data_IF_368504215301
#
_entry.id   IF_368504215301
#
_cell.length_a   1.000
_cell.length_b   1.000
_cell.length_c   1.000
_cell.angle_alpha   90.00
_cell.angle_beta   90.00
_cell.angle_gamma   90.00
#
_symmetry.space_group_name_H-M   'P 1'
#
loop_
_entity.id
_entity.type
_entity.pdbx_description
1 polymer ?
#
# COMPACT_ATOMS: atom_id res chain seq x y z
N UNK A 1 -15.99 -6.44 25.59
CA UNK A 1 -15.07 -7.02 25.06
C UNK A 1 -14.68 -6.78 23.58
N UNK A 2 -13.63 -6.25 23.26
CA UNK A 2 -12.85 -5.94 21.89
C UNK A 2 -13.23 -7.00 21.18
N UNK A 3 -13.30 -7.64 20.46
CA UNK A 3 -13.01 -8.97 19.70
C UNK A 3 -11.71 -8.58 18.96
N UNK A 4 -10.68 -9.51 18.82
CA UNK A 4 -9.66 -9.37 18.76
C UNK A 4 -9.84 -9.94 17.67
N UNK A 5 -9.72 -8.96 16.22
CA UNK A 5 -9.55 -9.73 14.58
C UNK A 5 -8.13 -10.67 14.63
N UNK A 6 -8.63 -11.73 14.28
CA UNK A 6 -7.26 -12.62 14.07
C UNK A 6 -6.73 -12.56 12.73
N UNK A 7 -5.73 -12.90 12.04
CA UNK A 7 -4.86 -12.62 10.99
C UNK A 7 -5.73 -13.35 10.42
N UNK A 8 -6.15 -14.66 10.77
CA UNK A 8 -6.78 -15.41 9.94
C UNK A 8 -8.36 -15.26 9.64
N UNK A 9 -9.15 -14.36 10.28
CA UNK A 9 -10.24 -14.03 10.13
C UNK A 9 -10.31 -12.69 8.75
N UNK A 10 -9.30 -12.50 9.27
CA UNK A 10 -8.88 -11.29 7.69
C UNK A 10 -8.77 -11.88 5.82
N UNK A 11 -7.91 -13.50 6.33
CA UNK A 11 -8.03 -13.87 5.23
C UNK A 11 -8.58 -14.85 4.76
N UNK A 12 -9.34 -15.37 6.02
CA UNK A 12 -10.86 -16.15 5.19
C UNK A 12 -11.27 -15.58 4.43
N UNK A 13 -12.12 -14.78 4.18
CA UNK A 13 -12.74 -14.58 3.43
C UNK A 13 -12.22 -13.79 1.68
N UNK A 14 -11.10 -13.47 1.74
CA UNK A 14 -10.24 -13.15 0.53
C UNK A 14 -9.80 -14.55 -0.37
N UNK A 15 -10.27 -15.79 0.00
CA UNK A 15 -9.74 -16.50 -0.62
C UNK A 15 -11.47 -17.11 -0.65
N UNK A 16 -11.19 -17.51 -2.60
CA UNK A 16 -11.91 -18.00 -3.64
C UNK A 16 -12.00 -19.31 -4.81
N UNK A 17 -13.10 -20.21 -4.69
CA UNK A 17 -12.70 -20.71 -5.88
C UNK A 17 -12.52 -20.30 -7.04
N UNK A 18 -12.34 -19.24 -7.66
CA UNK A 18 -12.08 -18.59 -9.12
C UNK A 18 -10.59 -18.35 -8.78
N UNK A 19 -9.93 -17.79 -7.76
CA UNK A 19 -8.58 -17.48 -7.46
C UNK A 19 -7.60 -18.90 -7.49
N UNK A 20 -8.32 -19.80 -6.77
CA UNK A 20 -7.63 -20.61 -6.55
C UNK A 20 -7.55 -21.63 -7.91
N UNK A 21 -8.40 -22.00 -8.69
CA UNK A 21 -8.63 -22.59 -10.18
C UNK A 21 -7.60 -21.56 -10.84
N UNK A 22 -7.32 -20.47 -10.94
CA UNK A 22 -6.60 -19.69 -11.56
C UNK A 22 -5.35 -19.73 -11.07
N UNK A 23 -4.87 -20.09 -9.88
CA UNK A 23 -3.65 -20.28 -9.35
C UNK A 23 -2.99 -21.56 -9.92
N UNK A 24 -3.91 -23.03 -9.83
CA UNK A 24 -3.72 -24.21 -10.80
C UNK A 24 -3.43 -24.08 -12.36
N UNK A 25 -4.51 -23.35 -12.96
CA UNK A 25 -3.88 -22.99 -14.12
C UNK A 25 -2.89 -22.27 -14.30
N UNK A 26 -1.78 -21.23 -13.77
CA UNK A 26 -1.20 -20.63 -13.91
C UNK A 26 0.43 -21.38 -13.11
N UNK A 27 0.03 -22.11 -12.29
CA UNK A 27 0.94 -23.15 -12.27
C UNK A 27 1.14 -24.54 -13.22
N UNK A 28 -0.34 -24.82 -13.63
CA UNK A 28 0.50 -25.78 -14.18
C UNK A 28 0.63 -25.59 -15.69
N UNK A 29 0.52 -24.25 -16.68
CA UNK A 29 0.99 -23.85 -17.94
C UNK A 29 2.49 -23.18 -17.58
N UNK A 30 3.03 -22.71 -15.98
CA UNK A 30 4.25 -22.78 -15.95
C UNK A 30 5.18 -23.76 -15.97
N UNK A 31 4.99 -24.51 -15.25
CA UNK A 31 5.84 -26.17 -15.39
C UNK A 31 5.47 -26.65 -16.19
N UNK A 32 4.51 -26.97 -17.44
CA UNK A 32 4.23 -27.56 -18.90
C UNK A 32 4.69 -26.55 -19.76
N UNK A 33 5.51 -25.18 -19.83
CA UNK A 33 6.05 -24.42 -20.40
C UNK A 33 7.39 -24.45 -19.88
N UNK A 34 7.80 -24.64 -19.00
CA UNK A 34 9.14 -25.25 -18.57
C UNK A 34 9.85 -26.48 -18.95
N UNK A 35 8.97 -27.52 -18.93
CA UNK A 35 8.88 -28.68 -19.25
C UNK A 35 9.32 -28.86 -20.90
N UNK A 36 8.32 -28.52 -21.46
CA UNK A 36 8.40 -28.53 -22.98
C UNK A 36 9.40 -27.19 -23.79
N UNK A 37 9.69 -26.42 -23.14
CA UNK A 37 10.26 -25.11 -24.01
C UNK A 37 9.21 -24.38 -24.87
N UNK A 38 7.57 -24.42 -24.84
CA UNK A 38 7.23 -23.71 -25.35
C UNK A 38 6.27 -22.86 -24.36
N UNK A 39 5.82 -21.71 -25.07
CA UNK A 39 5.01 -20.82 -24.00
C UNK A 39 3.69 -21.08 -24.01
N UNK A 40 2.89 -21.84 -22.65
CA UNK A 40 1.96 -21.28 -21.95
C UNK A 40 1.38 -20.54 -21.09
N UNK A 41 0.04 -20.28 -21.33
CA UNK A 41 -0.59 -19.24 -20.59
C UNK A 41 -1.74 -19.10 -20.55
N UNK A 42 -2.08 -20.23 -19.58
CA UNK A 42 -3.58 -20.66 -18.94
C UNK A 42 -4.17 -19.55 -17.93
N UNK A 43 -3.75 -19.06 -17.18
CA UNK A 43 -3.84 -18.20 -16.20
C UNK A 43 -4.01 -17.02 -16.58
N UNK A 44 -4.13 -16.12 -15.79
CA UNK A 44 -4.83 -14.58 -15.49
C UNK A 44 -3.98 -13.74 -14.50
N UNK A 45 -3.57 -12.79 -14.28
CA UNK A 45 -2.51 -11.94 -13.75
C UNK A 45 -3.43 -12.21 -12.06
N UNK A 46 -2.35 -12.65 -10.82
CA UNK A 46 -2.98 -12.57 -9.63
C UNK A 46 -2.72 -11.06 -8.76
N UNK A 47 -1.93 -10.19 -9.62
CA UNK A 47 -1.33 -8.96 -8.65
C UNK A 47 -1.93 -8.07 -9.29
N UNK A 48 -2.71 -6.98 -9.39
CA UNK A 48 -2.56 -5.64 -9.93
C UNK A 48 -2.34 -4.61 -9.63
N UNK A 49 -2.05 -3.85 -9.96
CA UNK A 49 -1.51 -2.44 -9.33
C UNK A 49 -2.33 -1.11 -9.96
N UNK A 50 -3.04 -0.27 -9.52
CA UNK A 50 -4.13 0.62 -9.85
C UNK A 50 -3.22 2.14 -9.09
N UNK A 51 -3.35 3.19 -10.01
CA UNK A 51 -2.95 4.44 -8.87
C UNK A 51 -4.12 5.16 -8.29
N UNK A 52 -4.33 5.07 -7.32
CA UNK A 52 -5.25 5.87 -7.07
C UNK A 52 -5.29 7.38 -7.12
N UNK A 53 -4.14 8.02 -7.06
CA UNK A 53 -3.40 9.72 -7.39
C UNK A 53 -2.09 9.51 -8.24
N UNK A 54 -2.51 9.96 -9.06
CA UNK A 54 -1.50 10.61 -9.98
C UNK A 54 -0.48 11.91 -9.33
N UNK A 55 -0.89 12.77 -8.46
CA UNK A 55 -0.80 13.91 -7.57
C UNK A 55 0.10 13.03 -6.75
N UNK A 56 0.86 14.14 -6.47
CA UNK A 56 1.93 13.92 -5.13
C UNK A 56 2.36 15.46 -3.95
N UNK A 57 1.89 15.46 -2.56
CA UNK A 57 2.39 16.73 -2.19
C UNK A 57 4.34 16.42 -1.62
N UNK A 58 4.32 16.09 -2.39
CA UNK A 58 6.40 15.99 -2.20
C UNK A 58 7.12 16.16 -3.35
N UNK A 59 8.17 16.65 -3.21
CA UNK A 59 9.50 17.08 -3.83
C UNK A 59 10.57 16.02 -4.08
N UNK A 60 10.10 14.80 -4.58
CA UNK A 60 11.30 14.24 -4.45
C UNK A 60 11.98 14.24 -5.30
N UNK A 61 13.63 14.31 -5.34
CA UNK A 61 14.38 14.38 -6.51
C UNK A 61 14.56 13.59 -7.78
N UNK A 62 14.32 12.34 -7.16
CA UNK A 62 13.98 11.42 -8.05
C UNK A 62 12.95 10.29 -8.81
N UNK A 63 11.70 10.71 -8.37
CA UNK A 63 10.46 10.62 -8.21
C UNK A 63 10.28 11.46 -9.66
N UNK A 64 9.32 10.35 -11.33
CA UNK A 64 8.66 11.66 -11.79
C UNK A 64 7.76 12.37 -11.74
N UNK A 65 6.84 12.27 -10.33
CA UNK A 65 6.08 12.69 -10.08
C UNK A 65 6.82 14.34 -9.26
N UNK A 66 7.55 13.73 -8.08
CA UNK A 66 7.99 14.92 -7.83
C UNK A 66 9.03 16.09 -8.47
N UNK A 67 9.67 15.25 -9.77
CA UNK A 67 10.29 16.51 -11.04
C UNK A 67 9.63 16.95 -11.39
N UNK A 68 7.85 16.56 -11.68
CA UNK A 68 7.01 16.93 -12.81
C UNK A 68 7.44 16.92 -13.80
N UNK A 69 8.31 15.31 -14.01
CA UNK A 69 8.68 15.01 -15.76
C UNK A 69 7.30 14.30 -16.65
N UNK A 70 6.65 13.67 -15.72
CA UNK A 70 5.41 13.37 -16.33
C UNK A 70 4.61 13.77 -17.44
N UNK A 71 4.70 13.00 -18.76
CA UNK A 71 3.73 13.88 -19.47
C UNK A 71 2.06 13.60 -20.06
N UNK A 72 1.48 12.74 -18.75
CA UNK A 72 0.27 12.19 -18.76
C UNK A 72 -0.43 13.49 -17.72
N UNK A 73 -1.73 13.42 -18.04
CA UNK A 73 -2.74 13.93 -17.18
C UNK A 73 -2.61 13.45 -15.23
N UNK A 74 -2.38 14.55 -14.26
CA UNK A 74 -2.32 13.74 -13.68
C UNK A 74 -3.69 14.11 -12.40
N UNK A 75 -4.10 13.43 -12.24
CA UNK A 75 -5.89 13.26 -11.86
C UNK A 75 -5.47 12.06 -10.77
N UNK A 76 -6.56 12.20 -9.76
CA UNK A 76 -7.24 11.12 -8.90
C UNK A 76 -8.58 10.18 -9.72
N UNK A 77 -7.76 8.84 -9.90
CA UNK A 77 -9.10 7.93 -10.43
C UNK A 77 -10.45 7.99 -9.64
N UNK A 78 -11.20 8.49 -10.29
CA UNK A 78 -12.71 8.17 -9.76
C UNK A 78 -13.36 6.86 -8.89
N UNK A 79 -14.20 6.89 -8.15
CA UNK A 79 -14.83 6.22 -6.88
C UNK A 79 -15.43 5.05 -8.34
N UNK A 80 -16.05 5.29 -9.17
CA UNK A 80 -16.78 4.74 -10.21
C UNK A 80 -15.91 3.86 -10.78
N UNK A 81 -15.16 4.73 -12.05
CA UNK A 81 -13.80 3.98 -12.74
C UNK A 81 -13.40 2.52 -11.60
N UNK A 82 -12.63 3.27 -10.29
CA UNK A 82 -11.89 2.12 -9.82
C UNK A 82 -13.19 0.85 -9.49
N UNK A 83 -14.15 0.89 -9.46
CA UNK A 83 -14.87 -0.31 -9.22
C UNK A 83 -15.39 -0.57 -9.63
N UNK A 84 -15.18 -0.52 -11.35
CA UNK A 84 -15.53 -1.18 -12.70
C UNK A 84 -14.76 -1.77 -13.09
N UNK A 85 -13.39 -1.72 -12.71
CA UNK A 85 -12.25 -2.30 -12.85
C UNK A 85 -12.42 -3.39 -12.04
N UNK A 86 -12.49 -2.88 -10.47
CA UNK A 86 -12.14 -4.17 -9.72
C UNK A 86 -12.91 -5.13 -9.86
N UNK A 87 -14.41 -5.36 -10.44
CA UNK A 87 -15.55 -6.21 -11.10
C UNK A 87 -15.39 -6.37 -11.90
N UNK A 88 -14.09 -6.36 -12.87
CA UNK A 88 -13.46 -7.18 -13.50
C UNK A 88 -12.14 -7.91 -13.16
N UNK A 89 -11.99 -8.03 -12.42
CA UNK A 89 -10.46 -8.25 -12.43
C UNK A 89 -10.56 -9.07 -10.67
N UNK A 90 -11.74 -9.09 -9.75
CA UNK A 90 -11.55 -9.49 -8.32
C UNK A 90 -11.98 -10.94 -8.24
N UNK A 91 -12.07 -11.91 -9.64
CA UNK A 91 -12.75 -13.25 -9.81
C UNK A 91 -10.82 -13.83 -9.63
N UNK A 92 -9.79 -13.59 -10.26
CA UNK A 92 -8.55 -14.47 -9.67
C UNK A 92 -7.69 -13.33 -9.28
N UNK A 93 -8.03 -12.00 -8.75
CA UNK A 93 -6.78 -10.94 -8.19
C UNK A 93 -6.80 -11.52 -6.49
N UNK A 94 -5.73 -11.88 -5.99
CA UNK A 94 -5.02 -11.98 -4.51
C UNK A 94 -4.71 -10.69 -3.93
N UNK A 95 -3.75 -10.06 -4.73
CA UNK A 95 -3.21 -8.89 -4.27
C UNK A 95 -3.18 -7.43 -4.72
N UNK A 96 -3.71 -6.39 -4.58
CA UNK A 96 -4.22 -5.43 -5.22
C UNK A 96 -2.65 -4.25 -4.61
N UNK A 97 -2.27 -3.52 -5.29
CA UNK A 97 -1.50 -2.94 -5.12
C UNK A 97 -1.86 -1.54 -5.03
N UNK A 98 -2.49 -0.45 -4.21
CA UNK A 98 -3.21 0.78 -4.19
C UNK A 98 -1.88 1.81 -4.65
N UNK A 99 -1.14 1.66 -5.17
CA UNK A 99 -0.01 2.96 -5.28
C UNK A 99 1.31 2.36 -6.36
N UNK A 100 1.76 3.48 -6.98
CA UNK A 100 2.84 3.41 -8.54
C UNK A 100 3.38 4.68 -8.18
N UNK A 101 2.79 5.78 -9.08
CA UNK A 101 3.25 7.15 -8.94
C UNK A 101 2.49 7.67 -8.61
N UNK A 102 2.78 8.99 -7.53
CA UNK A 102 2.45 9.38 -7.18
C UNK A 102 1.83 9.51 -5.55
N UNK A 103 0.54 9.87 -4.48
CA UNK A 103 0.73 9.60 -3.37
C UNK A 103 -0.81 9.00 -3.20
N UNK A 104 -1.02 7.76 -2.78
CA UNK A 104 -2.49 7.44 -2.93
C UNK A 104 -3.40 8.06 -1.78
N UNK A 105 -3.05 8.52 -0.66
CA UNK A 105 -3.42 9.17 0.09
C UNK A 105 -4.08 10.64 -0.20
N UNK A 106 -3.77 11.25 -1.76
CA UNK A 106 -4.06 12.25 -1.94
C UNK A 106 -5.88 11.78 -2.25
N UNK A 107 -5.76 10.59 -2.58
CA UNK A 107 -7.42 10.78 -3.20
C UNK A 107 -8.39 10.60 -2.23
N UNK A 108 -9.67 11.17 -2.48
CA UNK A 108 -10.40 11.22 -1.21
C UNK A 108 -11.07 9.71 -1.02
N UNK A 109 -11.31 9.28 -1.99
CA UNK A 109 -11.98 7.62 -2.19
C UNK A 109 -11.21 6.28 -1.21
N UNK A 110 -10.15 6.75 -0.90
CA UNK A 110 -9.23 5.92 -0.86
C UNK A 110 -9.17 5.29 0.42
N UNK A 111 -10.40 5.44 1.26
CA UNK A 111 -10.82 4.52 2.27
C UNK A 111 -11.95 3.83 1.44
N UNK A 112 -12.62 4.06 0.98
CA UNK A 112 -13.89 3.33 0.06
C UNK A 112 -12.89 2.47 -0.72
N UNK A 113 -12.21 3.14 -1.61
CA UNK A 113 -11.37 1.79 -2.04
C UNK A 113 -10.50 0.53 -1.85
N UNK A 114 -10.30 0.81 -0.48
CA UNK A 114 -9.67 -0.28 0.38
C UNK A 114 -11.07 -0.86 0.85
N UNK A 115 -12.07 -0.34 1.22
CA UNK A 115 -12.89 -1.88 1.94
C UNK A 115 -13.59 -2.30 0.43
N UNK A 116 -14.12 -1.74 -0.46
CA UNK A 116 -14.47 -2.20 -1.25
C UNK A 116 -13.67 -3.06 -2.12
N UNK A 117 -12.45 -3.15 -2.41
CA UNK A 117 -11.61 -4.19 -2.30
C UNK A 117 -11.73 -5.67 -1.71
N UNK A 118 -11.52 -5.27 -0.36
CA UNK A 118 -11.75 -5.95 0.96
C UNK A 118 -12.80 -6.98 0.15
N UNK A 119 -14.42 -6.38 0.49
CA UNK A 119 -15.71 -6.59 -0.19
C UNK A 119 -15.44 -7.49 -1.15
N UNK A 120 -15.00 -7.56 -1.95
CA UNK A 120 -14.50 -8.49 -3.32
C UNK A 120 -13.09 -9.38 -3.30
N UNK A 121 -12.88 -9.60 -1.66
CA UNK A 121 -11.83 -10.60 -1.70
C UNK A 121 -10.82 -10.52 -1.46
N UNK A 122 -9.98 -9.14 -2.06
CA UNK A 122 -8.57 -8.69 -2.32
C UNK A 122 -8.44 -8.56 -1.17
N UNK A 123 -6.74 -8.15 -1.24
CA UNK A 123 -6.01 -8.16 -0.38
C UNK A 123 -5.39 -6.74 -0.88
N UNK A 124 -5.27 -5.09 0.13
CA UNK A 124 -4.86 -4.34 -0.23
C UNK A 124 -3.67 -4.14 -0.21
N UNK A 125 -2.81 -4.00 -0.53
CA UNK A 125 -1.52 -2.73 0.23
C UNK A 125 -0.81 -1.40 -0.60
N UNK A 126 -0.82 -0.48 0.52
CA UNK A 126 -0.56 0.74 -0.10
C UNK A 126 0.73 1.18 0.38
N UNK A 127 1.33 1.66 -0.39
CA UNK A 127 2.64 2.51 -0.27
C UNK A 127 2.39 4.06 -0.41
N UNK A 128 2.99 4.70 1.18
CA UNK A 128 2.52 5.99 1.21
C UNK A 128 3.77 6.92 1.75
N UNK A 129 3.52 8.05 1.23
CA UNK A 129 5.23 8.75 2.49
C UNK A 129 4.25 9.70 3.86
N UNK A 130 2.88 9.17 4.37
CA UNK A 130 2.40 9.53 5.28
C UNK A 130 1.86 10.10 5.90
N UNK A 131 2.47 11.59 5.49
CA UNK A 131 1.78 13.16 5.65
C UNK A 131 0.31 13.03 5.71
N UNK A 132 -0.58 12.22 5.55
CA UNK A 132 -1.92 12.59 5.33
C UNK A 132 -1.93 11.88 7.03
N UNK A 133 -1.55 11.15 7.56
CA UNK A 133 -1.35 10.46 9.09
C UNK A 133 -1.32 11.69 9.81
N UNK A 134 -1.18 12.95 9.49
CA UNK A 134 -1.12 13.81 10.53
C UNK A 134 -2.50 14.70 10.81
N UNK A 135 -3.30 13.82 10.00
CA UNK A 135 -4.60 14.54 10.40
C UNK A 135 -5.42 13.07 11.08
N UNK A 136 -5.92 13.46 12.33
CA UNK A 136 -6.32 12.14 13.40
C UNK A 136 -7.69 11.73 12.51
N UNK A 137 -8.60 12.61 12.11
CA UNK A 137 -9.74 11.59 11.45
C UNK A 137 -9.18 10.74 10.27
N UNK A 138 -8.27 11.12 9.57
CA UNK A 138 -8.00 10.32 8.43
C UNK A 138 -7.07 8.99 8.83
N UNK A 139 -6.16 8.87 10.11
CA UNK A 139 -5.99 8.56 10.80
C UNK A 139 -6.47 6.87 11.37
N UNK A 140 -7.89 7.26 12.20
CA UNK A 140 -9.26 6.60 12.85
C UNK A 140 -9.28 5.80 11.35
N UNK A 141 -9.92 6.76 10.68
CA UNK A 141 -10.65 5.64 9.44
C UNK A 141 -9.45 4.87 9.08
N UNK A 142 -8.92 5.39 8.63
CA UNK A 142 -7.41 4.02 8.22
C UNK A 142 -7.25 3.07 9.14
N UNK A 143 -7.34 3.06 10.22
CA UNK A 143 -7.13 1.98 11.18
C UNK A 143 -8.49 1.23 11.61
N UNK A 144 -9.54 2.04 10.92
CA UNK A 144 -11.18 0.96 11.13
C UNK A 144 -11.37 0.40 9.52
N UNK A 145 -9.89 0.79 8.13
CA UNK A 145 -10.21 0.29 7.23
C UNK A 145 -10.22 -1.19 7.19
N UNK A 146 -10.29 -1.80 6.26
CA UNK A 146 -10.19 -3.01 5.69
C UNK A 146 -8.38 -3.13 5.00
N UNK A 147 -7.90 -2.36 5.13
CA UNK A 147 -6.55 -2.20 5.11
C UNK A 147 -5.41 -3.19 4.91
N UNK A 148 -4.65 -3.97 4.50
CA UNK A 148 -4.47 -5.30 4.94
C UNK A 148 -3.09 -5.14 4.67
N UNK A 149 -1.93 -4.44 4.05
CA UNK A 149 -0.84 -3.78 4.55
C UNK A 149 -0.33 -2.09 4.00
N UNK A 150 0.44 -1.65 4.67
CA UNK A 150 0.99 -0.22 4.92
C UNK A 150 2.00 -0.16 4.92
N UNK A 151 2.63 0.55 3.57
CA UNK A 151 3.91 0.47 3.89
C UNK A 151 4.45 2.35 3.89
N UNK A 152 5.15 2.69 4.79
CA UNK A 152 5.78 3.89 4.92
C UNK A 152 6.81 4.25 4.62
N UNK A 153 6.76 4.97 3.96
CA UNK A 153 8.32 5.83 3.22
C UNK A 153 8.78 6.85 3.92
N UNK A 154 9.75 6.31 4.71
CA UNK A 154 10.66 7.39 5.76
C UNK A 154 12.45 6.91 5.63
N UNK A 155 12.62 8.22 4.53
CA UNK A 155 14.12 7.91 4.25
C UNK A 155 15.21 8.78 5.20
N UNK A 156 15.15 8.81 6.47
CA UNK A 156 15.44 9.52 7.29
C UNK A 156 15.39 9.83 8.84
N UNK A 157 16.09 9.31 9.91
CA UNK A 157 15.70 9.13 11.10
C UNK A 157 15.78 10.22 11.70
N UNK A 158 16.38 11.42 11.23
CA UNK A 158 16.23 12.76 12.01
C UNK A 158 15.42 13.77 10.43
N UNK A 159 15.39 15.26 11.14
CA UNK A 159 14.51 16.32 10.09
C UNK A 159 14.93 16.19 8.82
N UNK A 160 16.60 16.87 9.49
CA UNK A 160 17.96 16.85 8.23
C UNK A 160 18.02 15.98 7.06
N UNK A 161 17.91 14.51 7.45
CA UNK A 161 18.30 13.82 6.76
C UNK A 161 16.86 13.57 6.14
N UNK A 162 16.07 13.31 6.43
CA UNK A 162 14.98 13.09 5.61
C UNK A 162 14.43 14.30 4.34
N UNK A 163 14.82 15.64 4.99
CA UNK A 163 14.28 16.49 4.14
C UNK A 163 15.04 16.36 3.12
N UNK A 164 16.43 15.81 2.60
CA UNK A 164 17.35 15.68 1.51
C UNK A 164 16.58 14.96 0.15
N UNK A 165 16.07 13.64 0.27
CA UNK A 165 15.02 13.09 -0.45
C UNK A 165 13.48 13.66 -0.16
N UNK A 166 13.09 13.50 0.84
CA UNK A 166 11.51 14.14 1.26
C UNK A 166 11.01 15.30 0.90
N UNK A 167 11.29 16.02 -0.07
CA UNK A 167 11.44 17.41 -0.10
C UNK A 167 9.71 18.03 0.28
N UNK A 168 9.32 19.05 0.99
CA UNK A 168 8.31 19.42 1.23
C UNK A 168 7.80 18.79 2.24
N UNK A 169 7.91 17.50 2.82
CA UNK A 169 7.69 16.46 4.15
C UNK A 169 8.23 17.27 5.38
N UNK A 170 7.57 16.42 5.90
CA UNK A 170 7.88 16.95 7.52
C UNK A 170 8.06 15.93 8.36
N UNK A 171 9.61 15.24 8.62
CA UNK A 171 9.58 13.94 9.42
C UNK A 171 9.04 13.73 10.90
N UNK A 172 9.06 14.84 11.58
CA UNK A 172 8.68 15.02 12.92
C UNK A 172 6.77 14.73 12.98
N UNK A 173 6.17 15.37 12.05
CA UNK A 173 4.90 14.88 11.65
C UNK A 173 4.17 13.89 11.09
N UNK A 174 5.30 13.24 10.45
CA UNK A 174 4.96 12.01 9.38
C UNK A 174 5.00 11.01 11.23
N UNK A 175 6.07 11.32 11.59
CA UNK A 175 6.46 10.12 12.49
C UNK A 175 5.19 10.19 13.75
N UNK A 176 5.04 11.78 14.46
CA UNK A 176 3.48 11.49 15.38
C UNK A 176 2.14 11.08 14.29
N UNK A 177 2.12 10.87 12.98
CA UNK A 177 0.90 10.55 12.47
C UNK A 177 1.15 8.66 12.35
N UNK A 178 2.17 8.36 12.14
CA UNK A 178 2.32 6.93 12.27
C UNK A 178 2.16 6.65 14.01
N UNK A 179 2.57 7.01 14.85
CA UNK A 179 2.11 7.00 16.54
C UNK A 179 0.63 6.65 16.40
N UNK A 180 0.46 7.95 16.23
CA UNK A 180 -1.14 7.77 16.11
C UNK A 180 -1.85 6.65 15.42
N UNK A 181 -1.78 6.22 14.54
CA UNK A 181 -2.33 5.39 13.53
C UNK A 181 -2.09 4.07 14.25
N UNK A 182 -0.93 3.89 14.62
CA UNK A 182 -0.83 2.37 15.70
C UNK A 182 -1.41 2.47 17.00
N UNK A 183 -1.55 3.65 17.53
CA UNK A 183 -2.47 3.72 18.76
C UNK A 183 -4.21 3.54 18.47
N UNK A 184 -4.36 4.14 17.20
CA UNK A 184 -5.49 3.91 17.10
C UNK A 184 -5.93 2.25 16.81
N UNK A 185 -4.95 1.81 15.88
CA UNK A 185 -4.88 0.18 16.04
C UNK A 185 -4.87 -0.76 16.98
N UNK A 186 -4.06 0.01 18.04
CA UNK A 186 -3.57 -1.09 19.00
C UNK A 186 -5.40 -0.82 19.42
N UNK A 187 -5.48 0.30 19.94
CA UNK A 187 -7.18 0.28 20.95
C UNK A 187 -8.33 -0.26 19.95
N UNK A 188 -8.35 -0.61 18.72
CA UNK A 188 -9.63 -1.03 18.12
C UNK A 188 -8.66 -3.02 18.11
N UNK A 189 -7.84 -3.33 18.86
CA UNK A 189 -7.16 -4.82 18.99
C UNK A 189 -7.40 -5.71 17.46
N UNK A 190 -6.95 -4.54 16.38
CA UNK A 190 -6.60 -5.10 15.44
C UNK A 190 -5.44 -5.40 14.67
N UNK A 191 -5.13 -6.60 14.21
CA UNK A 191 -3.47 -7.68 13.36
C UNK A 191 -3.17 -6.15 12.79
N UNK A 192 -4.39 -5.47 11.79
CA UNK A 192 -4.54 -4.93 10.60
C UNK A 192 -4.90 -3.20 10.62
N UNK A 193 -4.10 -2.48 9.99
CA UNK A 193 -3.35 -3.22 8.70
C UNK A 193 -2.08 -3.42 9.28
N UNK A 194 -1.10 -4.08 8.91
CA UNK A 194 0.23 -4.33 8.89
C UNK A 194 1.32 -3.28 8.69
N UNK A 195 1.55 -2.82 9.40
CA UNK A 195 2.57 -1.56 9.14
C UNK A 195 4.12 -1.82 8.76
N UNK A 196 4.32 -1.46 7.98
CA UNK A 196 6.07 -1.41 7.49
C UNK A 196 6.50 -0.16 7.39
N UNK A 197 7.81 0.30 8.12
CA UNK A 197 8.50 1.67 7.39
C UNK A 197 9.14 0.90 6.14
N UNK A 198 9.63 1.47 4.99
CA UNK A 198 10.62 1.56 4.45
C UNK A 198 11.63 2.48 3.90
N UNK A 199 12.53 2.32 3.65
CA UNK A 199 14.16 3.29 3.97
C UNK A 199 14.70 2.78 2.73
N UNK A 200 14.64 3.62 2.01
CA UNK A 200 16.12 3.55 0.72
C UNK A 200 16.91 4.22 1.16
N UNK A 201 18.39 3.14 1.16
CA UNK A 201 19.30 3.45 1.51
C UNK A 201 20.08 4.29 0.33
N UNK A 202 20.72 5.35 0.87
CA UNK A 202 21.18 6.35 0.33
C UNK A 202 22.56 6.83 0.84
N UNK A 203 23.61 7.45 -0.11
CA UNK A 203 24.93 8.06 0.54
C UNK A 203 24.26 8.93 1.46
N UNK A 204 23.37 9.55 1.48
CA UNK A 204 23.19 10.82 2.76
C UNK A 204 22.30 10.20 4.02
N UNK A 205 21.84 8.73 3.98
CA UNK A 205 21.29 8.48 4.98
C UNK A 205 21.85 7.03 5.41
N UNK A 206 22.77 6.42 4.71
CA UNK A 206 22.98 4.87 4.88
C UNK A 206 23.48 5.19 6.57
N UNK A 207 24.12 5.69 6.91
CA UNK A 207 24.67 5.99 8.53
C UNK A 207 23.70 6.07 9.61
N UNK A 208 22.07 6.86 8.82
CA UNK A 208 21.08 5.90 9.85
C UNK A 208 20.26 4.89 9.71
N UNK A 209 20.80 4.04 9.47
CA UNK A 209 19.95 2.58 9.35
C UNK A 209 19.98 1.93 10.08
N UNK A 210 20.45 1.45 11.31
CA UNK A 210 20.54 1.15 12.82
C UNK A 210 18.89 2.27 13.29
N UNK A 211 19.58 3.49 12.92
CA UNK A 211 18.33 4.32 13.90
C UNK A 211 17.12 4.17 13.51
N UNK A 212 17.05 4.13 11.69
CA UNK A 212 15.04 3.87 11.27
C UNK A 212 14.94 2.55 12.22
N UNK A 213 16.12 1.29 11.88
CA UNK A 213 15.40 -0.12 12.81
C UNK A 213 14.96 0.20 14.28
N UNK A 214 15.86 0.68 15.02
CA UNK A 214 15.18 1.67 16.40
C UNK A 214 13.78 2.05 16.47
N UNK A 215 13.97 3.26 15.13
CA UNK A 215 12.52 3.72 15.36
C UNK A 215 11.37 2.81 15.15
N UNK A 216 11.61 1.31 14.13
CA UNK A 216 10.76 0.88 13.97
C UNK A 216 10.22 -0.30 14.78
N UNK A 217 10.93 -0.13 15.95
CA UNK A 217 10.78 -1.02 17.27
C UNK A 217 10.03 -0.35 18.26
N UNK A 218 10.30 0.88 18.00
CA UNK A 218 9.49 1.83 19.14
C UNK A 218 8.17 2.71 18.97
N UNK A 219 8.09 2.38 18.02
CA UNK A 219 6.38 2.59 16.83
C UNK A 219 5.52 1.63 17.18
#
# INVERSE_FOLDING_TARGET
MKKFISCIEFLIPLWSWKKFSNAVSMLSSYFLSRLSRRYFVWGKPYTFIIEPSALCNLRCPQCPVGLKTLSRPQNNMTYEDYREIIDQIAGYTWVLLLYFQGESFINPAIIDMINYAYEKGIFTVISSNGNRLANPEFARQLAKSKLGRLILSVDGASEETYKIYRQAGYFRRVIKGIQQLVEERRNLAKGFPRIDIQFIVMRHNEHEMRDIKKLGKEL
#
